data_IF_966671046738
#
_entry.id   IF_966671046738
#
_cell.length_a   1.000
_cell.length_b   1.000
_cell.length_c   1.000
_cell.angle_alpha   90.00
_cell.angle_beta   90.00
_cell.angle_gamma   90.00
#
_symmetry.space_group_name_H-M   'P 1'
#
loop_
_entity.id
_entity.type
_entity.pdbx_description
1 polymer ?
#
# COMPACT_ATOMS: atom_id res chain seq x y z
N UNK A 1 -0.25 -14.07 8.21
CA UNK A 1 -0.49 -13.81 6.66
C UNK A 1 -2.20 -14.28 6.15
N UNK A 2 -2.44 -14.01 5.50
CA UNK A 2 -3.55 -14.49 4.78
C UNK A 2 -3.13 -15.77 4.03
N UNK A 3 -4.22 -17.29 4.31
CA UNK A 3 -4.44 -18.26 4.06
C UNK A 3 -4.44 -18.52 2.74
N UNK A 4 -4.19 -19.61 2.20
CA UNK A 4 -4.02 -20.04 0.81
C UNK A 4 -5.39 -20.45 0.49
N UNK A 5 -5.80 -19.65 -0.65
CA UNK A 5 -6.89 -19.75 -1.52
C UNK A 5 -7.33 -18.34 -1.31
N UNK A 6 -6.99 -17.43 -0.59
CA UNK A 6 -7.22 -16.25 -0.60
C UNK A 6 -6.93 -15.46 -1.54
N UNK A 7 -7.56 -14.29 -2.22
CA UNK A 7 -6.64 -13.50 -3.10
C UNK A 7 -5.43 -12.56 -2.78
N UNK A 8 -4.75 -12.44 -1.39
CA UNK A 8 -3.99 -12.03 -1.03
C UNK A 8 -3.09 -13.14 0.10
N UNK A 9 -3.35 -14.25 -0.78
CA UNK A 9 -2.60 -15.46 -0.01
C UNK A 9 -0.61 -15.10 0.36
N UNK A 10 -0.60 -15.57 1.28
CA UNK A 10 0.83 -15.04 1.55
C UNK A 10 1.10 -13.65 1.97
N UNK A 11 0.27 -12.72 1.71
CA UNK A 11 0.49 -11.35 2.22
C UNK A 11 0.01 -11.07 3.42
N UNK A 12 0.77 -10.18 4.87
CA UNK A 12 0.42 -10.06 6.06
C UNK A 12 -1.10 -9.25 6.36
N UNK A 13 -1.62 -10.06 6.94
CA UNK A 13 -3.13 -9.48 7.20
C UNK A 13 -2.98 -8.26 8.13
N UNK A 14 -2.27 -7.80 8.97
CA UNK A 14 -1.99 -6.62 9.45
C UNK A 14 -0.53 -6.04 9.55
N UNK A 15 -0.50 -4.84 9.75
CA UNK A 15 0.31 -4.33 10.60
C UNK A 15 0.64 -3.02 11.50
N UNK A 16 1.20 -2.97 12.66
CA UNK A 16 1.14 -2.04 13.11
C UNK A 16 2.49 -1.14 13.36
N UNK A 17 2.35 0.13 13.82
CA UNK A 17 3.48 1.01 13.61
C UNK A 17 4.24 0.64 15.38
N UNK A 18 5.57 0.68 14.47
CA UNK A 18 6.44 0.67 15.95
C UNK A 18 7.26 1.98 16.55
N UNK A 19 6.65 2.19 17.74
CA UNK A 19 6.98 3.90 18.21
C UNK A 19 7.60 3.44 19.66
N UNK A 20 8.71 4.69 19.89
CA UNK A 20 9.43 4.63 20.74
C UNK A 20 8.62 5.78 22.26
N UNK A 21 8.14 4.97 23.38
CA UNK A 21 7.56 5.67 24.45
C UNK A 21 8.51 5.30 25.69
N UNK A 22 9.05 6.72 25.66
CA UNK A 22 10.06 6.85 27.23
C UNK A 22 10.49 5.39 27.72
N UNK A 23 11.84 5.57 26.27
CA UNK A 23 12.39 4.13 26.55
C UNK A 23 12.40 2.61 26.29
N UNK A 24 10.82 2.87 26.36
CA UNK A 24 10.14 1.62 25.39
C UNK A 24 9.67 1.16 24.17
N UNK A 25 10.06 0.95 23.29
CA UNK A 25 9.04 0.14 22.01
C UNK A 25 7.94 0.07 22.19
N UNK A 26 6.96 0.26 21.64
CA UNK A 26 5.84 -0.20 21.53
C UNK A 26 5.01 -0.21 20.09
N UNK A 27 3.87 -1.23 19.75
CA UNK A 27 2.96 -1.07 19.27
C UNK A 27 2.31 -0.35 19.26
N UNK A 28 1.54 0.98 18.14
CA UNK A 28 0.44 1.77 17.69
C UNK A 28 -0.61 0.58 17.69
N UNK A 29 -1.58 0.95 17.27
CA UNK A 29 -3.00 0.54 16.96
C UNK A 29 -2.56 -0.54 15.69
N UNK A 30 -3.33 -1.62 15.49
CA UNK A 30 -2.86 -2.71 14.76
C UNK A 30 -4.27 -2.32 13.76
N UNK A 31 -3.19 -2.19 12.54
CA UNK A 31 -3.93 -2.10 11.07
C UNK A 31 -4.46 -3.68 10.31
N UNK A 32 -5.52 -3.57 9.59
CA UNK A 32 -5.99 -4.96 9.35
C UNK A 32 -6.88 -5.21 8.29
N UNK A 33 -6.06 -6.31 7.42
CA UNK A 33 -7.21 -5.82 5.79
C UNK A 33 -8.02 -7.41 5.73
N UNK A 34 -8.48 -7.40 5.28
CA UNK A 34 -9.68 -8.66 5.03
C UNK A 34 -9.08 -9.47 3.69
N UNK A 35 -8.90 -10.57 3.71
CA UNK A 35 -8.08 -11.08 2.77
C UNK A 35 -8.48 -11.16 1.19
N UNK A 36 -9.63 -10.61 0.96
CA UNK A 36 -10.25 -10.82 -0.45
C UNK A 36 -9.94 -9.16 -0.50
N UNK A 37 -9.75 -8.35 0.19
CA UNK A 37 -9.32 -6.87 0.09
C UNK A 37 -8.54 -6.21 -1.32
N UNK A 38 -8.84 -5.72 -2.56
CA UNK A 38 -8.25 -5.58 -3.46
C UNK A 38 -7.74 -3.95 -3.24
N UNK A 39 -6.59 -4.27 -4.42
CA UNK A 39 -6.11 -2.76 -4.50
C UNK A 39 -7.25 -1.61 -5.52
N UNK A 40 -8.41 -2.49 -5.79
CA UNK A 40 -9.45 -2.22 -6.52
C UNK A 40 -10.41 -1.82 -5.88
N UNK A 41 -10.87 -2.47 -5.35
CA UNK A 41 -11.78 -2.30 -4.03
C UNK A 41 -10.95 -1.16 -3.48
N UNK A 42 -10.46 -0.74 -2.81
CA UNK A 42 -9.39 0.31 -1.94
C UNK A 42 -9.60 1.45 -3.72
N UNK A 43 -9.13 1.57 -4.29
CA UNK A 43 -9.41 2.63 -5.55
C UNK A 43 -10.53 3.15 -5.54
N UNK A 44 -11.71 1.90 -5.61
CA UNK A 44 -13.29 2.55 -5.58
C UNK A 44 -13.80 3.56 -4.07
N UNK A 45 -13.16 3.30 -3.18
CA UNK A 45 -13.49 3.95 -1.83
C UNK A 45 -12.53 5.29 -1.92
N UNK A 46 -11.29 5.65 -2.70
CA UNK A 46 -10.66 6.91 -2.27
C UNK A 46 -11.22 7.57 -3.26
N UNK A 47 -12.19 8.88 -2.61
CA UNK A 47 -12.71 9.59 -3.20
C UNK A 47 -12.13 11.30 -2.82
N UNK A 48 -12.76 12.55 -3.38
CA UNK A 48 -12.06 13.74 -3.09
C UNK A 48 -11.87 14.29 -1.89
N UNK A 49 -13.03 13.62 -1.05
CA UNK A 49 -12.60 14.04 0.30
C UNK A 49 -12.40 13.16 1.26
N UNK A 50 -12.04 12.41 1.82
CA UNK A 50 -11.60 11.80 3.05
C UNK A 50 -11.47 12.49 4.09
N UNK A 51 -12.26 11.69 5.35
CA UNK A 51 -11.89 11.61 6.43
C UNK A 51 -10.79 11.18 6.98
N UNK A 52 -10.12 11.80 8.17
CA UNK A 52 -8.66 11.28 8.42
C UNK A 52 -8.89 9.67 9.10
N UNK A 53 -9.59 9.28 9.95
CA UNK A 53 -9.76 7.62 10.17
C UNK A 53 -9.98 6.95 8.64
N UNK A 54 -10.43 7.32 7.46
CA UNK A 54 -11.30 6.44 6.31
C UNK A 54 -9.57 6.44 5.53
N UNK A 55 -8.84 7.60 5.42
CA UNK A 55 -7.93 7.73 5.03
C UNK A 55 -6.11 6.93 5.27
N UNK A 56 -6.59 6.73 7.06
CA UNK A 56 -5.53 6.08 7.64
C UNK A 56 -5.82 4.71 7.25
N UNK A 57 -7.22 3.99 7.18
CA UNK A 57 -7.43 2.61 6.99
C UNK A 57 -7.12 2.43 5.39
N UNK A 58 -7.44 3.27 4.16
CA UNK A 58 -6.82 2.92 3.21
C UNK A 58 -5.42 3.38 2.64
N UNK A 59 -5.03 4.33 3.39
CA UNK A 59 -3.51 4.02 3.34
C UNK A 59 -2.74 2.54 4.00
N UNK A 60 -3.26 2.54 5.03
CA UNK A 60 -2.31 1.25 6.07
C UNK A 60 -2.81 -0.07 5.19
N UNK A 61 -3.99 -0.13 4.68
CA UNK A 61 -4.36 -1.52 3.60
C UNK A 61 -3.24 -1.46 2.31
N UNK A 62 -3.67 -0.38 2.06
CA UNK A 62 -2.85 -0.46 0.48
C UNK A 62 -1.39 -0.79 0.92
N UNK A 63 -0.72 -0.07 2.06
CA UNK A 63 0.76 -0.87 2.58
C UNK A 63 0.88 -1.88 3.01
N UNK A 64 0.14 -2.64 3.32
CA UNK A 64 -0.22 -4.46 3.73
C UNK A 64 -0.25 -5.00 2.31
N UNK A 65 -1.11 -4.38 1.27
CA UNK A 65 -1.39 -5.14 0.07
C UNK A 65 0.19 -4.77 -0.67
N UNK A 66 0.56 -3.99 -0.65
CA UNK A 66 2.17 -3.66 -1.37
C UNK A 66 3.39 -4.41 -0.74
N UNK A 67 3.26 -5.03 0.65
CA UNK A 67 3.90 -5.85 1.62
C UNK A 67 4.82 -6.66 1.05
N UNK A 68 4.54 -7.32 -0.50
CA UNK A 68 5.71 -8.14 -1.01
C UNK A 68 5.79 -7.61 -2.17
N UNK A 69 7.01 -6.77 -2.73
CA UNK A 69 7.06 -6.13 -4.06
C UNK A 69 7.46 -7.20 -5.17
N UNK A 70 7.81 -8.08 -4.60
CA UNK A 70 8.24 -9.36 -5.57
C UNK A 70 6.90 -10.39 -6.20
N UNK A 71 5.78 -9.56 -5.62
CA UNK A 71 4.58 -10.20 -5.96
C UNK A 71 4.04 -9.35 -7.17
N UNK A 72 4.22 -7.79 -7.13
CA UNK A 72 3.96 -6.57 -7.31
C UNK A 72 3.27 -7.02 -9.61
N UNK A 73 2.49 -6.65 -9.93
CA UNK A 73 2.31 -6.80 -10.91
C UNK A 73 1.73 -5.20 -11.29
N UNK A 74 2.40 -4.82 -12.91
CA UNK A 74 1.93 -3.69 -12.74
C UNK A 74 0.79 -3.11 -13.02
N UNK A 75 -0.23 -3.41 -13.05
CA UNK A 75 -1.01 -2.91 -12.27
C UNK A 75 -1.74 -2.99 -11.00
N UNK A 76 -1.09 -3.74 -10.08
CA UNK A 76 -1.23 -3.50 -8.63
C UNK A 76 -0.15 -2.11 -8.46
N UNK A 77 1.23 -2.49 -8.89
CA UNK A 77 1.89 -0.72 -8.99
C UNK A 77 1.34 0.33 -8.80
N UNK A 78 0.55 0.82 -10.25
CA UNK A 78 -0.23 1.91 -10.90
C UNK A 78 -1.06 2.02 -9.99
N UNK A 79 -2.15 1.00 -9.31
CA UNK A 79 -3.48 1.52 -8.74
C UNK A 79 -3.00 1.67 -7.40
N UNK A 80 -1.79 0.94 -6.64
CA UNK A 80 -1.04 1.71 -5.10
C UNK A 80 -0.57 2.74 -5.36
N UNK A 81 -0.08 3.51 -6.80
CA UNK A 81 0.46 4.66 -6.45
C UNK A 81 -0.55 5.82 -7.08
N UNK A 82 -1.71 5.15 -7.89
CA UNK A 82 -2.82 6.26 -8.12
C UNK A 82 -3.69 6.44 -6.61
N UNK A 83 -3.84 5.66 -5.51
CA UNK A 83 -4.23 5.36 -4.19
C UNK A 83 -3.55 6.61 -3.29
N UNK A 84 -1.85 6.00 -3.34
CA UNK A 84 -1.57 7.26 -2.26
C UNK A 84 -1.63 8.75 -2.96
N UNK A 85 -1.59 8.47 -4.00
CA UNK A 85 -1.06 10.01 -4.66
C UNK A 85 -2.44 10.80 -4.63
N UNK A 86 -3.89 10.18 -4.46
CA UNK A 86 -5.31 10.34 -4.22
C UNK A 86 -5.25 10.96 -2.68
N UNK A 87 -4.86 10.17 -1.86
CA UNK A 87 -5.04 9.99 -0.34
C UNK A 87 -4.27 11.32 -0.06
N UNK A 88 -2.87 11.59 0.03
CA UNK A 88 -2.09 12.45 0.06
C UNK A 88 -2.67 14.08 -0.28
N UNK A 89 -3.05 13.87 -1.39
CA UNK A 89 -3.89 15.24 -2.39
C UNK A 89 -5.56 15.59 -1.82
N UNK A 90 -5.59 14.61 -1.46
CA UNK A 90 -7.58 14.76 -1.08
C UNK A 90 -7.81 14.70 0.46
N UNK A 91 -6.95 14.21 1.54
CA UNK A 91 -7.85 14.28 2.74
C UNK A 91 -7.34 15.37 3.01
N UNK A 92 -8.32 15.53 3.52
CA UNK A 92 -8.30 17.27 5.08
C UNK A 92 -7.53 16.89 6.13
N UNK A 93 -7.15 16.13 6.78
CA UNK A 93 -6.00 16.37 7.18
C UNK A 93 -4.87 15.03 7.36
N UNK A 94 -3.73 15.06 7.25
CA UNK A 94 -2.93 13.86 7.05
C UNK A 94 -1.83 13.81 8.56
N UNK A 95 -2.29 12.50 8.54
CA UNK A 95 -1.77 12.83 10.06
C UNK A 95 -0.34 11.82 10.13
N UNK A 96 0.07 11.76 10.75
CA UNK A 96 1.89 10.68 10.62
C UNK A 96 1.46 9.48 10.40
N UNK A 97 1.03 8.80 10.63
CA UNK A 97 0.09 7.31 10.50
C UNK A 97 0.11 7.41 9.14
N UNK A 98 -0.95 8.17 8.59
CA UNK A 98 -1.57 8.10 6.90
C UNK A 98 0.15 8.39 6.17
N UNK A 99 0.64 9.24 6.44
CA UNK A 99 1.83 10.00 6.11
C UNK A 99 3.20 8.41 6.07
N UNK A 100 3.76 8.00 6.89
CA UNK A 100 4.17 6.74 7.21
C UNK A 100 3.81 5.67 5.87
N UNK A 101 2.22 5.09 6.23
CA UNK A 101 1.66 4.32 5.28
C UNK A 101 2.30 4.80 3.71
N UNK A 102 1.42 5.77 3.55
CA UNK A 102 1.93 6.05 1.96
C UNK A 102 3.50 6.29 1.17
N UNK A 103 4.48 6.32 2.64
CA UNK A 103 5.56 6.33 1.72
C UNK A 103 6.20 5.42 2.05
N UNK A 104 5.66 4.06 2.73
CA UNK A 104 6.17 3.17 3.02
C UNK A 104 5.65 1.98 1.62
N UNK A 105 4.24 2.67 1.65
CA UNK A 105 4.02 2.31 0.07
C UNK A 105 5.44 2.22 -0.89
N UNK A 106 4.99 3.58 -1.11
CA UNK A 106 6.06 4.10 -2.13
C UNK A 106 7.19 3.36 -2.79
N UNK A 107 8.21 2.92 -1.22
CA UNK A 107 9.23 2.26 -0.71
C UNK A 107 9.10 1.30 -1.40
N UNK A 108 8.11 0.43 -1.13
CA UNK A 108 7.53 -1.08 -1.88
C UNK A 108 7.50 -0.97 -3.31
N UNK A 109 6.94 0.16 -4.02
CA UNK A 109 6.65 0.31 -5.13
C UNK A 109 7.85 0.15 -5.80
N UNK A 110 8.88 1.28 -5.17
CA UNK A 110 10.55 1.22 -5.58
C UNK A 110 11.24 0.02 -6.10
N UNK A 111 11.16 -0.89 -4.84
CA UNK A 111 11.42 -1.96 -4.92
C UNK A 111 11.11 -3.26 -5.31
N UNK A 112 9.65 -3.02 -6.26
CA UNK A 112 9.21 -4.20 -6.95
C UNK A 112 10.19 -4.60 -7.75
N UNK A 113 10.08 -5.89 -8.69
CA UNK A 113 10.70 -6.76 -9.35
C UNK A 113 10.93 -5.99 -10.67
N UNK A 114 12.37 -5.56 -11.05
CA UNK A 114 12.65 -4.89 -12.12
C UNK A 114 12.07 -5.86 -13.45
N UNK A 115 11.64 -7.08 -13.12
CA UNK A 115 11.14 -7.79 -14.46
C UNK A 115 9.51 -7.73 -14.86
N UNK A 116 9.28 -6.56 -14.01
CA UNK A 116 7.49 -6.04 -14.22
C UNK A 116 7.84 -5.53 -15.38
N UNK A 117 8.68 -4.43 -15.45
CA UNK A 117 9.24 -3.51 -16.81
C UNK A 117 10.14 -4.10 -17.59
N UNK A 118 9.54 -4.67 -18.30
CA UNK A 118 10.71 -5.23 -19.53
C UNK A 118 11.21 -4.05 -20.01
N UNK A 119 12.36 -3.53 -20.37
CA UNK A 119 13.19 -3.05 -21.35
C UNK A 119 12.43 -3.20 -22.72
N UNK A 120 11.80 -2.10 -23.31
CA UNK A 120 11.60 -2.59 -25.17
C UNK A 120 12.66 -2.25 -25.29
N UNK A 121 13.14 -3.63 -26.14
CA UNK A 121 14.24 -3.79 -26.63
C UNK A 121 14.31 -2.79 -27.74
N UNK A 122 15.51 -2.07 -28.15
CA UNK A 122 15.16 -0.88 -29.11
C UNK A 122 14.68 -1.71 -30.51
N UNK A 123 14.11 -1.77 -31.38
CA UNK A 123 13.79 -2.59 -31.93
C UNK A 123 14.75 -1.90 -33.24
N UNK A 124 15.65 -2.63 -33.49
CA UNK A 124 16.80 -2.32 -34.57
C UNK A 124 15.71 -1.96 -35.56
N UNK A 125 16.01 -0.98 -36.11
CA UNK A 125 15.25 -0.07 -37.40
C UNK A 125 16.77 -0.87 -38.27
N UNK A 126 16.17 -1.57 -39.12
CA UNK A 126 17.03 -2.27 -40.11
C UNK A 126 16.89 -1.56 -41.67
#
# INVERSE_FOLDING_TARGET
MCLPGTTNSGISRASARCFYNNGNPKFDSIEKIECELTLENIRANVTVSLGAVEAQQLASSTQILTSRPEQLTTSNITSAALIVNTILSNSINITEGIAEAAVTTISQLLTADPQQFPEQSSATVR
#
